data_IF_563462807957
#
_entry.id   IF_563462807957
#
_cell.length_a   1.000
_cell.length_b   1.000
_cell.length_c   1.000
_cell.angle_alpha   90.00
_cell.angle_beta   90.00
_cell.angle_gamma   90.00
#
_symmetry.space_group_name_H-M   'P 1'
#
loop_
_entity.id
_entity.type
_entity.pdbx_description
1 polymer ?
#
# COMPACT_ATOMS: atom_id res chain seq x y z
N UNK A 1 -15.67 7.09 5.54
CA UNK A 1 -14.90 6.55 6.10
C UNK A 1 -15.16 6.69 7.57
N UNK A 2 -14.93 6.03 8.37
CA UNK A 2 -15.11 6.11 9.99
C UNK A 2 -13.58 5.89 10.41
N UNK A 3 -13.30 6.91 11.34
CA UNK A 3 -12.08 6.96 12.57
C UNK A 3 -12.65 5.56 13.63
N UNK A 4 -11.42 4.88 13.85
CA UNK A 4 -11.93 3.46 14.47
C UNK A 4 -10.50 3.78 16.06
N UNK A 5 -9.31 4.39 15.64
CA UNK A 5 -8.40 3.82 16.66
C UNK A 5 -7.10 5.22 15.69
N UNK A 6 -6.47 5.31 16.94
CA UNK A 6 -5.05 5.94 16.46
C UNK A 6 -3.90 5.09 16.10
N UNK A 7 -3.47 5.19 14.34
CA UNK A 7 -2.32 4.64 14.19
C UNK A 7 -0.51 5.07 14.48
N UNK A 8 0.39 4.22 14.39
CA UNK A 8 1.48 4.88 14.66
C UNK A 8 2.49 4.57 13.15
N UNK A 9 3.03 5.57 13.30
CA UNK A 9 4.31 4.82 12.11
C UNK A 9 5.00 3.54 12.07
N UNK A 10 5.55 3.10 13.56
CA UNK A 10 5.44 1.54 13.76
C UNK A 10 4.77 0.71 12.59
N UNK A 11 3.37 1.02 13.29
CA UNK A 11 2.43 0.27 12.80
C UNK A 11 2.34 0.41 10.98
N UNK A 12 2.63 1.83 10.37
CA UNK A 12 2.89 1.79 8.63
C UNK A 12 3.92 0.81 8.19
N UNK A 13 5.23 1.22 9.08
CA UNK A 13 6.46 0.24 8.67
C UNK A 13 6.13 -1.47 8.68
N UNK A 14 5.79 -1.75 9.44
CA UNK A 14 5.39 -3.13 9.88
C UNK A 14 4.34 -3.97 8.68
N UNK A 15 3.41 -3.21 8.71
CA UNK A 15 2.35 -3.71 7.69
C UNK A 15 2.94 -3.59 6.15
N UNK A 16 3.64 -2.28 6.34
CA UNK A 16 4.28 -2.10 4.66
C UNK A 16 5.74 -3.58 4.14
N UNK A 17 6.19 -3.42 5.58
CA UNK A 17 6.82 -4.60 5.66
C UNK A 17 6.40 -6.39 5.20
N UNK A 18 5.45 -6.20 5.74
CA UNK A 18 4.57 -7.46 6.19
C UNK A 18 3.79 -7.60 4.62
N UNK A 19 3.40 -6.87 3.93
CA UNK A 19 2.45 -6.39 2.51
C UNK A 19 3.52 -7.34 1.27
N UNK A 20 4.91 -6.52 1.91
CA UNK A 20 5.81 -6.92 0.76
C UNK A 20 6.86 -8.07 0.96
N UNK A 21 6.91 -8.82 2.24
CA UNK A 21 7.14 -9.63 2.54
C UNK A 21 6.79 -10.84 1.59
N UNK A 22 5.99 -11.18 1.61
CA UNK A 22 4.35 -12.37 0.93
C UNK A 22 4.33 -11.89 -0.81
N UNK A 23 5.27 -10.92 -1.32
CA UNK A 23 5.15 -10.51 -2.91
C UNK A 23 6.49 -11.46 -3.27
N UNK A 24 5.89 -11.87 -4.17
CA UNK A 24 7.13 -12.80 -5.13
C UNK A 24 8.28 -11.69 -6.15
N UNK A 25 8.15 -10.76 -6.20
CA UNK A 25 9.30 -9.74 -6.47
C UNK A 25 9.65 -8.91 -5.55
N UNK A 26 9.11 -8.57 -4.54
CA UNK A 26 9.93 -7.83 -3.15
C UNK A 26 10.54 -8.81 -1.90
N UNK A 27 9.60 -9.49 -1.98
CA UNK A 27 10.36 -10.81 -0.77
C UNK A 27 11.49 -10.77 -0.94
N UNK A 28 12.08 -11.28 -1.71
CA UNK A 28 13.59 -12.33 -2.02
C UNK A 28 14.65 -10.18 -1.50
N UNK A 29 14.48 -9.54 -1.95
CA UNK A 29 15.24 -8.32 -2.09
C UNK A 29 14.78 -8.00 -0.14
N UNK A 30 13.77 -7.94 0.54
CA UNK A 30 13.48 -8.00 1.89
C UNK A 30 14.43 -9.17 2.30
N UNK A 31 14.15 -9.98 2.19
CA UNK A 31 14.67 -11.26 3.07
C UNK A 31 16.44 -11.05 2.97
N UNK A 32 16.91 -10.73 1.80
CA UNK A 32 18.68 -10.02 1.84
C UNK A 32 18.76 -8.95 2.53
N UNK A 33 17.80 -7.59 2.66
CA UNK A 33 18.59 -6.81 3.31
C UNK A 33 18.01 -7.19 5.05
N UNK A 34 16.90 -8.12 5.65
CA UNK A 34 17.40 -8.58 6.99
C UNK A 34 18.29 -9.49 7.06
N UNK A 35 18.84 -10.17 6.01
CA UNK A 35 20.31 -10.77 6.50
C UNK A 35 21.67 -10.49 6.51
N UNK A 36 21.29 -9.07 5.38
CA UNK A 36 22.75 -8.55 5.37
C UNK A 36 22.83 -7.44 7.20
N UNK A 37 21.80 -6.98 7.99
CA UNK A 37 21.67 -7.02 8.78
C UNK A 37 21.52 -7.50 10.52
N UNK A 38 21.76 -9.16 10.24
CA UNK A 38 21.37 -10.18 10.74
C UNK A 38 19.98 -10.52 11.86
N UNK A 39 19.54 -9.65 11.25
CA UNK A 39 17.86 -9.87 11.29
C UNK A 39 16.97 -11.14 11.23
N UNK A 40 16.55 -11.41 12.13
CA UNK A 40 15.60 -12.68 11.57
C UNK A 40 14.26 -12.12 10.91
N UNK A 41 13.13 -13.42 10.04
CA UNK A 41 12.20 -12.80 9.37
C UNK A 41 11.11 -12.28 10.57
N UNK A 42 11.36 -12.84 11.67
CA UNK A 42 9.76 -12.81 12.85
C UNK A 42 10.17 -10.75 13.17
N UNK A 43 11.12 -10.31 12.71
CA UNK A 43 11.35 -8.46 13.00
C UNK A 43 10.03 -8.14 12.35
N UNK A 44 9.59 -8.77 11.10
CA UNK A 44 8.72 -8.04 10.49
C UNK A 44 7.19 -8.92 10.60
N UNK A 45 6.99 -10.35 10.71
CA UNK A 45 6.08 -11.34 10.94
C UNK A 45 5.20 -11.29 12.32
N UNK A 46 6.05 -10.91 13.25
CA UNK A 46 5.43 -10.75 14.61
C UNK A 46 5.94 -9.34 15.43
N UNK A 47 5.02 -8.45 14.65
CA UNK A 47 6.16 -6.53 15.14
C UNK A 47 5.90 -6.72 16.58
N UNK A 48 6.44 -6.38 17.56
CA UNK A 48 5.90 -5.74 19.11
C UNK A 48 6.53 -4.18 18.10
N UNK A 49 5.56 -3.56 17.85
CA UNK A 49 5.00 -2.09 18.05
C UNK A 49 5.78 -1.21 19.26
N UNK A 50 5.74 -1.84 20.45
CA UNK A 50 5.78 -1.18 21.00
C UNK A 50 7.34 -1.26 22.05
N UNK A 51 8.32 -1.63 20.81
CA UNK A 51 9.87 -1.97 21.25
C UNK A 51 10.44 -1.06 20.52
N UNK A 52 10.80 0.43 20.68
CA UNK A 52 11.52 1.47 19.97
C UNK A 52 12.56 0.87 19.30
N UNK A 53 13.56 -0.17 19.65
CA UNK A 53 15.04 -0.57 18.90
C UNK A 53 14.24 -1.58 17.49
N UNK A 54 13.30 -2.39 17.83
CA UNK A 54 12.52 -3.22 16.72
C UNK A 54 11.92 -2.36 15.54
N UNK A 55 11.23 -1.14 16.04
CA UNK A 55 10.35 -0.35 15.16
C UNK A 55 12.02 0.32 14.33
N UNK A 56 13.02 0.58 15.03
CA UNK A 56 13.99 1.56 14.57
C UNK A 56 14.61 0.48 13.29
N UNK A 57 14.52 -0.39 13.82
CA UNK A 57 15.12 -1.75 12.82
C UNK A 57 14.65 -2.32 11.45
N UNK A 58 13.09 -1.59 11.72
CA UNK A 58 12.30 -1.79 10.66
C UNK A 58 12.38 -0.51 9.51
N UNK A 59 12.40 0.12 10.06
CA UNK A 59 12.40 1.34 9.56
C UNK A 59 13.85 1.33 8.49
N UNK A 60 14.71 0.84 9.11
CA UNK A 60 16.30 0.73 8.41
C UNK A 60 15.69 -0.12 6.88
N UNK A 61 15.34 -1.22 7.24
CA UNK A 61 15.22 -2.35 6.18
C UNK A 61 13.77 -1.78 5.26
N UNK A 62 13.19 -0.95 5.57
CA UNK A 62 12.43 -0.12 4.74
C UNK A 62 13.02 0.84 3.87
N UNK A 63 13.85 1.67 4.64
CA UNK A 63 15.06 2.43 4.02
C UNK A 63 15.79 2.33 3.06
N UNK A 64 16.68 1.32 3.15
CA UNK A 64 17.52 0.37 2.32
C UNK A 64 16.56 -0.51 1.17
N UNK A 65 15.24 -0.77 1.37
CA UNK A 65 13.95 -1.34 0.31
C UNK A 65 13.69 -0.38 -0.55
N UNK A 66 13.13 0.57 0.00
CA UNK A 66 12.30 1.92 -0.74
C UNK A 66 13.07 3.09 -0.51
N UNK A 67 13.65 3.54 0.56
CA UNK A 67 14.52 5.27 0.63
C UNK A 67 13.58 5.79 1.54
N UNK A 68 12.54 5.04 2.73
CA UNK A 68 11.76 5.18 3.59
C UNK A 68 13.35 6.31 4.69
N UNK A 69 12.43 7.16 5.27
CA UNK A 69 13.54 8.52 5.98
C UNK A 69 15.01 8.91 5.11
N UNK A 70 14.78 8.80 4.27
CA UNK A 70 16.19 8.78 2.95
C UNK A 70 15.95 9.60 1.56
N UNK A 71 14.59 10.31 1.65
CA UNK A 71 14.63 11.28 0.77
C UNK A 71 14.91 10.34 -1.19
N UNK A 72 14.16 9.33 -1.32
CA UNK A 72 14.88 8.90 -2.05
C UNK A 72 13.83 7.71 -2.70
N UNK A 73 13.93 7.05 -3.97
CA UNK A 73 13.00 6.04 -4.70
C UNK A 73 11.14 6.32 -4.07
N UNK A 74 10.96 5.65 -3.43
CA UNK A 74 8.97 5.91 -3.26
C UNK A 74 8.91 6.77 -1.96
N UNK A 75 10.03 7.37 -1.30
CA UNK A 75 9.59 7.92 -0.44
C UNK A 75 10.73 9.85 -0.82
N UNK A 76 10.73 9.72 -1.88
CA UNK A 76 11.23 11.41 -2.70
C UNK A 76 10.00 11.91 -2.19
N UNK A 77 10.79 13.27 -1.73
CA UNK A 77 9.46 14.25 -0.73
C UNK A 77 8.53 14.06 0.18
N UNK A 78 8.44 12.54 0.64
CA UNK A 78 7.52 12.31 1.67
C UNK A 78 7.86 12.97 2.97
N UNK A 79 6.90 13.22 3.26
CA UNK A 79 6.85 13.97 4.94
C UNK A 79 7.90 13.05 6.11
N UNK A 80 8.12 14.18 6.94
CA UNK A 80 9.03 13.31 8.02
C UNK A 80 7.89 13.09 9.15
N UNK A 81 6.72 13.51 9.14
CA UNK A 81 5.51 13.55 10.00
C UNK A 81 4.16 13.51 9.46
N UNK A 82 3.60 12.37 9.68
CA UNK A 82 2.40 12.25 9.40
C UNK A 82 1.42 11.74 10.73
N UNK A 83 0.32 12.17 10.86
CA UNK A 83 -1.18 11.53 11.74
C UNK A 83 -1.26 10.56 11.58
N UNK A 84 -1.06 9.46 12.20
CA UNK A 84 -1.68 7.72 10.97
C UNK A 84 -2.61 7.26 12.17
N UNK A 85 -3.64 7.38 11.77
CA UNK A 85 -5.18 6.84 12.22
C UNK A 85 -5.40 5.35 11.14
N UNK A 86 -6.20 4.58 12.09
CA UNK A 86 -7.12 3.43 11.81
C UNK A 86 -8.40 4.02 11.62
N UNK A 87 -8.79 3.41 10.26
CA UNK A 87 -9.98 3.77 9.33
C UNK A 87 -10.67 2.83 8.86
N UNK A 88 -11.89 2.64 9.10
CA UNK A 88 -12.95 1.79 8.00
C UNK A 88 -13.40 2.08 6.92
N UNK A 89 -13.62 2.01 5.75
CA UNK A 89 -13.66 2.23 4.85
C UNK A 89 -14.85 1.68 4.21
N UNK A 90 -16.44 1.89 3.92
CA UNK A 90 -17.02 1.24 2.66
C UNK A 90 -16.34 1.38 1.43
N UNK A 91 -16.64 -0.31 0.51
CA UNK A 91 -16.46 -0.21 -0.63
C UNK A 91 -16.36 0.41 -1.74
N UNK A 92 -17.46 1.75 -1.54
CA UNK A 92 -17.72 2.83 -2.68
C UNK A 92 -16.39 3.82 -2.45
N UNK A 93 -16.23 3.84 -0.73
CA UNK A 93 -15.14 5.06 -0.53
C UNK A 93 -13.91 4.38 -1.03
N UNK A 94 -13.36 3.13 -0.56
CA UNK A 94 -12.30 2.78 -1.01
C UNK A 94 -11.51 2.86 -2.49
N UNK A 95 -12.80 2.22 -3.30
CA UNK A 95 -12.93 2.74 -4.83
C UNK A 95 -12.55 3.86 -5.25
N UNK A 96 -12.84 5.05 -4.58
CA UNK A 96 -12.55 6.48 -4.92
C UNK A 96 -10.85 6.63 -3.86
N UNK A 97 -9.98 5.94 -3.64
CA UNK A 97 -9.13 6.01 -3.09
C UNK A 97 -7.64 5.98 -4.94
N UNK A 98 -7.27 6.76 -4.81
CA UNK A 98 -6.25 6.91 -6.08
C UNK A 98 -5.27 5.94 -5.89
N UNK A 99 -4.41 5.66 -6.75
CA UNK A 99 -2.90 5.59 -7.28
C UNK A 99 -2.26 5.95 -6.81
N UNK A 100 -0.74 5.89 -6.73
CA UNK A 100 0.08 6.98 -6.73
C UNK A 100 0.28 7.59 -7.50
N UNK A 101 1.50 8.86 -7.76
CA UNK A 101 1.36 8.98 -9.66
C UNK A 101 2.56 8.25 -9.74
N UNK A 102 2.22 7.27 -10.53
CA UNK A 102 3.69 6.50 -11.18
C UNK A 102 3.22 6.07 -12.43
N UNK A 103 3.86 6.14 -13.58
CA UNK A 103 3.77 5.41 -14.94
C UNK A 103 3.25 4.41 -15.32
N UNK A 104 3.58 3.09 -14.04
CA UNK A 104 2.50 1.97 -14.62
C UNK A 104 1.28 2.27 -13.88
N UNK A 105 0.72 2.79 -13.06
CA UNK A 105 -0.41 2.99 -12.64
C UNK A 105 -1.22 4.05 -13.55
N UNK A 106 -0.87 5.23 -13.94
CA UNK A 106 -0.92 6.31 -14.68
C UNK A 106 -1.51 5.63 -16.03
N UNK A 107 -0.56 4.57 -16.28
CA UNK A 107 -0.95 3.28 -17.55
C UNK A 107 -1.85 2.93 -17.60
N UNK A 108 -2.21 1.78 -16.20
CA UNK A 108 -3.03 1.06 -16.30
C UNK A 108 -4.25 1.78 -15.87
N UNK A 109 -4.77 2.76 -15.77
CA UNK A 109 -6.02 3.70 -15.39
C UNK A 109 -6.09 4.83 -16.50
N UNK A 110 -5.44 4.55 -17.87
CA UNK A 110 -5.70 5.66 -18.73
C UNK A 110 -5.69 6.96 -17.77
N UNK A 111 -4.44 7.67 -17.11
CA UNK A 111 -4.41 8.80 -16.48
C UNK A 111 -5.31 9.42 -15.41
N UNK A 112 -6.38 8.41 -14.89
CA UNK A 112 -7.37 8.48 -13.74
C UNK A 112 -7.22 8.28 -12.26
N UNK A 113 -6.05 7.23 -12.25
CA UNK A 113 -5.34 6.82 -10.88
C UNK A 113 -6.46 6.20 -9.85
N UNK A 114 -7.81 6.07 -11.10
CA UNK A 114 -8.96 4.87 -10.10
C UNK A 114 -9.08 3.67 -10.09
N UNK A 115 -9.04 2.95 -9.37
CA UNK A 115 -9.06 1.39 -8.93
C UNK A 115 -10.08 1.22 -10.22
N UNK A 116 -11.39 1.73 -10.24
CA UNK A 116 -12.56 1.35 -11.07
C UNK A 116 -12.13 1.27 -12.26
N UNK A 117 -11.37 1.81 -12.98
CA UNK A 117 -10.51 1.97 -14.18
C UNK A 117 -10.03 0.40 -14.85
N UNK A 118 -8.69 0.58 -13.89
CA UNK A 118 -7.95 -0.40 -13.53
C UNK A 118 -9.02 -1.62 -13.64
N UNK A 119 -9.29 -1.71 -12.95
CA UNK A 119 -10.36 -3.05 -13.23
C UNK A 119 -11.07 -3.43 -14.55
N UNK A 120 -11.73 -2.35 -15.06
CA UNK A 120 -12.37 -1.93 -16.54
C UNK A 120 -11.23 -2.44 -17.68
N UNK A 121 -9.94 -1.94 -17.58
CA UNK A 121 -8.83 -2.20 -18.33
C UNK A 121 -8.20 -3.53 -18.04
N UNK A 122 -8.16 -4.19 -17.33
CA UNK A 122 -7.80 -5.65 -16.99
C UNK A 122 -8.49 -6.61 -17.13
N UNK A 123 -10.02 -6.35 -17.36
CA UNK A 123 -11.39 -7.58 -17.60
C UNK A 123 -11.53 -6.90 -19.31
N UNK A 124 -10.89 -5.78 -19.85
CA UNK A 124 -11.05 -6.02 -20.98
C UNK A 124 -9.70 -6.83 -21.75
N UNK A 125 -8.97 -7.79 -20.77
CA UNK A 125 -7.93 -7.97 -21.53
C UNK A 125 -6.82 -6.93 -21.49
N UNK A 126 -6.34 -5.97 -21.39
CA UNK A 126 -5.57 -4.77 -21.18
C UNK A 126 -4.25 -5.38 -20.82
N UNK A 127 -3.48 -4.51 -21.84
CA UNK A 127 -1.51 -4.98 -21.68
C UNK A 127 -1.11 -3.90 -21.00
N UNK A 128 -0.17 -3.38 -20.16
CA UNK A 128 0.36 -1.86 -19.42
C UNK A 128 1.27 -2.16 -20.55
N UNK A 129 1.75 -0.61 -21.46
CA UNK A 129 2.66 -0.45 -22.19
C UNK A 129 2.38 -1.29 -23.42
N UNK A 130 1.20 -2.00 -23.65
CA UNK A 130 0.79 -3.12 -24.64
C UNK A 130 1.44 -4.40 -24.25
N UNK A 131 2.54 -4.29 -23.47
CA UNK A 131 3.15 -5.87 -23.49
C UNK A 131 3.01 -6.01 -22.33
N UNK A 132 2.78 -5.54 -21.01
CA UNK A 132 2.95 -5.97 -19.85
C UNK A 132 1.60 -6.64 -19.25
N UNK A 133 1.61 -7.81 -18.69
CA UNK A 133 0.33 -8.55 -18.48
C UNK A 133 -0.39 -8.31 -16.92
N UNK A 134 -1.64 -7.96 -16.65
CA UNK A 134 -2.20 -7.87 -16.11
C UNK A 134 -2.92 -9.05 -15.10
N UNK A 135 -2.82 -10.36 -15.79
CA UNK A 135 -3.34 -11.41 -15.07
C UNK A 135 -3.12 -12.07 -13.63
N UNK A 136 -1.98 -11.20 -13.36
CA UNK A 136 -1.91 -11.49 -11.96
C UNK A 136 -2.41 -10.68 -10.76
N UNK A 137 -3.58 -9.67 -11.64
CA UNK A 137 -4.46 -8.96 -10.55
C UNK A 137 -5.95 -10.01 -10.51
N UNK A 138 -5.63 -10.54 -11.52
CA UNK A 138 -7.22 -11.62 -11.48
C UNK A 138 -7.06 -12.63 -10.62
N UNK A 139 -5.74 -13.34 -10.77
CA UNK A 139 -5.66 -14.29 -9.59
C UNK A 139 -5.74 -14.08 -7.74
N UNK A 140 -5.23 -12.72 -7.68
CA UNK A 140 -5.43 -11.91 -6.50
C UNK A 140 -6.62 -11.69 -6.15
N UNK A 141 -7.50 -11.81 -7.38
CA UNK A 141 -8.81 -11.59 -7.03
C UNK A 141 -9.80 -12.23 -6.93
N UNK A 142 -9.33 -13.89 -7.61
CA UNK A 142 -9.81 -14.89 -7.41
C UNK A 142 -9.44 -15.48 -5.92
N UNK A 143 -8.83 -15.10 -5.06
CA UNK A 143 -8.30 -15.41 -3.85
C UNK A 143 -9.02 -14.23 -2.95
N UNK A 144 -9.46 -13.47 -3.34
CA UNK A 144 -10.40 -12.59 -2.88
C UNK A 144 -11.99 -13.12 -2.13
N UNK A 145 -12.24 -13.57 -3.67
CA UNK A 145 -13.55 -14.01 -3.62
C UNK A 145 -13.61 -15.25 -2.69
N UNK A 146 -12.81 -15.78 -2.82
CA UNK A 146 -12.24 -17.16 -2.05
C UNK A 146 -12.32 -17.27 -0.05
N UNK A 147 -12.47 -15.76 0.10
CA UNK A 147 -12.51 -15.45 1.30
C UNK A 147 -11.14 -15.47 1.91
N UNK A 148 -9.48 -15.39 1.39
CA UNK A 148 -8.24 -15.03 1.44
C UNK A 148 -8.33 -13.87 2.97
N UNK A 149 -7.74 -13.73 3.81
CA UNK A 149 -7.35 -12.80 4.74
C UNK A 149 -6.32 -11.86 4.02
N UNK A 150 -6.13 -10.51 4.18
CA UNK A 150 -5.46 -9.59 3.01
C UNK A 150 -4.70 -8.51 4.57
N UNK A 151 -3.11 -8.29 4.09
CA UNK A 151 -2.99 -7.14 5.13
C UNK A 151 -3.83 -5.52 4.68
N UNK A 152 -3.84 -4.93 5.64
CA UNK A 152 -4.31 -3.57 5.37
C UNK A 152 -3.61 -2.77 4.51
N UNK A 153 -4.31 -2.34 3.23
CA UNK A 153 -4.06 -1.06 2.26
C UNK A 153 -3.64 0.16 3.39
N UNK A 154 -2.39 0.72 3.21
CA UNK A 154 -1.65 1.96 3.15
C UNK A 154 -2.22 3.21 2.26
N UNK A 155 -2.71 4.05 3.12
CA UNK A 155 -3.22 5.26 2.00
C UNK A 155 -2.23 6.71 2.82
N UNK A 156 -2.35 7.86 2.60
CA UNK A 156 -2.07 8.89 2.67
C UNK A 156 -3.10 10.01 1.99
N UNK A 157 -3.05 11.50 2.56
CA UNK A 157 -3.79 12.19 2.13
C UNK A 157 -3.31 13.78 3.27
N UNK A 158 -3.50 15.29 2.18
CA UNK A 158 -2.88 16.24 2.86
C UNK A 158 -3.81 16.82 3.68
N UNK A 159 -5.45 16.13 3.81
CA UNK A 159 -6.12 16.61 5.01
C UNK A 159 -7.34 16.29 4.47
N UNK A 160 -8.99 17.14 5.02
CA UNK A 160 -10.11 16.84 4.62
C UNK A 160 -10.29 17.32 3.39
N UNK A 161 -11.24 16.90 2.82
CA UNK A 161 -11.74 17.24 0.80
C UNK A 161 -10.89 17.02 0.35
N UNK A 162 -9.67 16.28 0.76
CA UNK A 162 -8.06 16.13 -0.46
C UNK A 162 -8.30 14.73 -0.28
N UNK A 163 -8.21 14.16 -1.83
CA UNK A 163 -8.04 12.98 -2.27
C UNK A 163 -6.67 11.80 -1.25
N UNK A 164 -7.47 10.59 -1.22
CA UNK A 164 -6.88 9.38 -0.51
C UNK A 164 -5.97 9.15 -1.47
N UNK A 165 -4.72 8.75 -1.43
CA UNK A 165 -3.74 7.98 -2.12
C UNK A 165 -3.29 6.99 -1.42
N UNK A 166 -3.37 5.63 -2.28
CA UNK A 166 -2.35 4.71 -1.92
C UNK A 166 -1.20 4.98 -1.75
N UNK A 167 -0.37 4.28 -0.81
CA UNK A 167 1.03 4.41 -0.75
C UNK A 167 1.32 2.67 -0.53
N UNK A 168 0.61 1.84 -0.38
CA UNK A 168 1.15 0.46 -0.45
C UNK A 168 -0.39 -0.40 -0.37
N UNK A 169 -0.53 -1.65 -0.86
CA UNK A 169 -1.76 -2.13 -1.35
C UNK A 169 -1.97 -1.87 -2.71
N UNK A 170 -0.98 -1.71 -3.55
CA UNK A 170 -1.93 -0.97 -4.94
C UNK A 170 -2.35 -2.38 -5.29
N UNK A 171 -1.84 -3.44 -5.81
CA UNK A 171 -2.40 -4.92 -5.89
C UNK A 171 -3.37 -5.73 -5.19
N UNK A 172 -3.55 -5.39 -4.22
CA UNK A 172 -5.14 -5.67 -3.46
C UNK A 172 -5.93 -4.14 -3.58
N UNK A 173 -5.48 -3.35 -3.88
CA UNK A 173 -6.87 -2.31 -4.15
C UNK A 173 -7.42 -2.48 -6.02
N UNK A 174 -6.14 -2.76 -6.84
CA UNK A 174 -6.83 -3.29 -7.60
C UNK A 174 -8.09 -4.76 -8.27
N UNK A 175 -7.35 -5.94 -6.92
CA UNK A 175 -7.83 -6.59 -6.78
C UNK A 175 -9.05 -6.64 -6.04
N UNK A 176 -9.47 -5.39 -4.89
CA UNK A 176 -10.66 -5.35 -4.61
C UNK A 176 -12.11 -4.27 -5.34
N UNK A 177 -10.89 -3.83 -6.22
CA UNK A 177 -11.86 -3.36 -7.88
C UNK A 177 -12.65 -4.38 -8.40
N UNK A 178 -11.23 -5.60 -9.27
CA UNK A 178 -11.93 -6.42 -9.75
C UNK A 178 -12.93 -7.41 -9.25
N UNK A 179 -13.30 -7.43 -7.57
CA UNK A 179 -13.88 -8.30 -6.81
C UNK A 179 -15.14 -7.46 -5.97
N UNK A 180 -15.27 -6.34 -6.62
CA UNK A 180 -15.35 -5.26 -5.44
C UNK A 180 -16.91 -5.86 -4.83
N UNK A 181 -17.79 -6.50 -5.54
CA UNK A 181 -19.08 -7.40 -5.00
C UNK A 181 -18.80 -8.55 -3.79
N UNK A 182 -17.38 -8.97 -3.71
CA UNK A 182 -17.66 -9.52 -2.47
C UNK A 182 -16.40 -8.81 -1.58
N UNK A 183 -16.38 -7.34 -1.61
CA UNK A 183 -15.97 -6.81 -0.31
C UNK A 183 -16.61 -6.72 1.04
N UNK A 184 -16.25 -7.18 1.79
CA UNK A 184 -16.70 -6.76 3.29
C UNK A 184 -17.63 -5.52 3.53
N UNK A 185 -18.45 -5.09 4.07
CA UNK A 185 -19.37 -3.92 3.75
C UNK A 185 -18.20 -2.78 4.62
N UNK A 186 -17.11 -2.99 5.65
CA UNK A 186 -16.71 -2.17 5.60
C UNK A 186 -14.65 -2.51 5.62
N UNK A 187 -14.20 -1.88 5.30
CA UNK A 187 -12.75 -2.44 4.66
C UNK A 187 -11.55 -1.69 5.55
N UNK A 188 -10.53 -2.19 6.59
CA UNK A 188 -9.84 -1.62 7.61
C UNK A 188 -8.48 -0.82 6.54
N UNK A 189 -8.18 0.32 6.66
CA UNK A 189 -7.14 0.82 6.06
C UNK A 189 -6.18 1.86 7.14
N UNK A 190 -5.06 1.87 7.09
CA UNK A 190 -4.25 2.68 7.77
C UNK A 190 -3.70 3.75 6.76
N UNK A 191 -4.36 5.05 7.78
CA UNK A 191 -4.52 6.56 6.82
C UNK A 191 -3.10 7.67 7.60
N UNK A 192 -2.38 7.75 7.12
CA UNK A 192 -1.67 8.80 7.22
C UNK A 192 -1.90 10.30 6.82
N UNK A 193 -1.91 11.04 7.68
CA UNK A 193 -2.23 12.64 7.53
C UNK A 193 -1.57 13.45 7.65
N UNK A 194 -1.30 14.59 6.52
CA UNK A 194 -0.05 15.52 6.69
C UNK A 194 -0.36 16.23 5.28
N UNK A 195 -0.37 17.46 5.25
CA UNK A 195 -0.55 19.02 4.75
C UNK A 195 0.94 18.44 3.38
N UNK A 196 1.89 18.19 4.01
CA UNK A 196 3.13 18.45 3.33
C UNK A 196 3.48 17.25 2.63
N UNK A 197 2.32 16.20 3.04
CA UNK A 197 2.15 14.60 1.84
C UNK A 197 1.64 15.57 0.37
N UNK A 198 1.79 16.48 -0.03
CA UNK A 198 1.14 17.18 -1.20
C UNK A 198 2.80 17.54 -2.07
N UNK A 199 3.59 17.50 -1.42
CA UNK A 199 5.15 17.53 -1.54
C UNK A 199 5.63 16.28 -2.09
N UNK A 200 5.14 14.99 -1.77
CA UNK A 200 5.14 13.97 -2.17
C UNK A 200 5.12 13.13 -3.75
N UNK A 201 6.59 13.31 -3.96
CA UNK A 201 6.42 12.67 -5.69
C UNK A 201 5.05 12.32 -6.67
N UNK A 202 4.79 11.14 -5.53
CA UNK A 202 3.82 10.33 -6.12
C UNK A 202 2.21 10.30 -5.70
N UNK A 203 2.06 12.15 -4.55
CA UNK A 203 0.92 12.60 -4.29
C UNK A 203 -0.40 12.41 -5.57
#
# INVERSE_FOLDING_TARGET
MRIIGTGSEAEMVASFLVGELSSERFGPTIARILASHGQPKTLLTNANLSDPEENEQRGRVLGEFRGYRQNRELFTGFPDELSWQQVLMSPSELLEVLYIDYSYWTALTNGTRRPSDAARFIRGGGLVFGHMPTGHFLAVADSMREGAAWEPIICVRAGDGHPIVVLEGHTRLTAMALASDYLPAEVPVLLGTSPAISDWSCY
#
